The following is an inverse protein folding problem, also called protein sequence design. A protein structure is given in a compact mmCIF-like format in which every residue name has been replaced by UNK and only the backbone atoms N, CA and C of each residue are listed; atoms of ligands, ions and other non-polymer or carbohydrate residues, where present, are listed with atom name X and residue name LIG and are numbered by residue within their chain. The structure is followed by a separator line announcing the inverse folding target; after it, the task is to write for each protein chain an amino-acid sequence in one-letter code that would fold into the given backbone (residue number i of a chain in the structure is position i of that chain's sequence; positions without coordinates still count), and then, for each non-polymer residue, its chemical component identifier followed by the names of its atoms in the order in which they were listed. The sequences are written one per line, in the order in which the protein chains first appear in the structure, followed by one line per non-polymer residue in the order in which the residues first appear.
data_IF_168531368633
#
_entry.id   IF_168531368633
#
_cell.length_a   1.000
_cell.length_b   1.000
_cell.length_c   1.000
_cell.angle_alpha   90.00
_cell.angle_beta   90.00
_cell.angle_gamma   90.00
#
_symmetry.space_group_name_H-M   'P 1'
#
loop_
_entity.id
_entity.type
_entity.pdbx_description
1 polymer ?
#
# COMPACT_ATOMS: atom_id res chain seq x y z
N UNK A 1 -1.16 -13.87 16.31
CA UNK A 1 -0.84 -12.77 15.46
C UNK A 1 -0.31 -13.56 14.27
N UNK A 2 -0.64 -13.63 13.16
CA UNK A 2 0.60 -13.34 11.56
C UNK A 2 1.74 -13.81 11.65
N UNK A 3 2.23 -14.94 11.72
CA UNK A 3 4.20 -14.59 11.75
C UNK A 3 4.91 -14.94 10.30
N UNK A 4 4.01 -14.80 9.80
CA UNK A 4 4.72 -15.09 8.19
C UNK A 4 4.31 -13.93 7.34
N UNK A 5 5.48 -13.16 7.06
CA UNK A 5 5.62 -12.21 6.00
C UNK A 5 6.33 -12.80 4.31
N UNK A 6 6.49 -13.74 4.01
CA UNK A 6 7.08 -13.97 2.89
C UNK A 6 5.75 -13.98 1.65
N UNK A 7 6.35 -13.20 0.90
CA UNK A 7 5.34 -13.22 -0.58
C UNK A 7 6.15 -13.78 -1.48
N UNK A 8 5.75 -14.78 -2.59
CA UNK A 8 6.51 -15.08 -3.68
C UNK A 8 5.79 -14.45 -4.75
N UNK A 9 7.21 -13.75 -5.43
CA UNK A 9 6.60 -12.74 -6.87
C UNK A 9 7.03 -13.69 -7.86
N UNK A 10 6.30 -14.34 -8.49
CA UNK A 10 6.12 -14.86 -9.83
C UNK A 10 6.62 -13.69 -10.96
N UNK A 11 7.99 -13.16 -11.61
CA UNK A 11 7.61 -12.12 -12.27
C UNK A 11 8.22 -12.77 -13.71
N UNK A 12 8.23 -13.76 -13.98
CA UNK A 12 8.23 -14.70 -15.45
C UNK A 12 6.95 -14.84 -15.69
N UNK A 13 7.03 -14.14 -16.68
CA UNK A 13 5.11 -14.36 -17.44
C UNK A 13 4.33 -15.33 -18.01
N UNK A 14 5.19 -16.48 -18.53
CA UNK A 14 5.41 -17.28 -18.78
C UNK A 14 5.43 -19.11 -17.87
N UNK A 15 5.41 -18.56 -16.55
CA UNK A 15 5.93 -19.64 -15.17
C UNK A 15 3.67 -19.68 -15.14
N UNK A 16 3.92 -21.33 -15.39
CA UNK A 16 2.52 -21.48 -14.62
C UNK A 16 3.03 -22.36 -13.50
N UNK A 17 1.71 -22.25 -12.51
CA UNK A 17 2.03 -22.33 -11.18
C UNK A 17 1.33 -23.38 -10.44
N UNK A 18 2.00 -24.72 -10.03
CA UNK A 18 0.49 -25.99 -9.76
C UNK A 18 0.98 -26.56 -8.38
N UNK A 19 -0.05 -27.24 -7.71
CA UNK A 19 0.12 -27.92 -6.68
C UNK A 19 0.40 -28.79 -6.42
N UNK A 20 1.83 -29.13 -5.58
CA UNK A 20 1.82 -30.59 -5.14
C UNK A 20 2.48 -31.19 -4.08
N UNK A 21 1.47 -31.80 -2.98
CA UNK A 21 1.33 -31.57 -1.64
C UNK A 21 1.05 -30.71 -1.21
N UNK A 22 2.21 -30.19 -0.07
CA UNK A 22 2.11 -28.82 0.53
C UNK A 22 3.39 -27.97 0.09
N UNK A 23 3.53 -27.80 -1.48
CA UNK A 23 4.64 -26.96 -2.30
C UNK A 23 4.03 -26.36 -3.18
N UNK A 24 4.39 -25.08 -3.98
CA UNK A 24 4.05 -24.86 -4.92
C UNK A 24 5.08 -25.03 -5.93
N UNK A 25 4.95 -25.53 -7.42
CA UNK A 25 5.43 -25.72 -8.53
C UNK A 25 5.51 -24.88 -9.16
N UNK A 26 6.68 -24.36 -9.95
CA UNK A 26 6.89 -23.42 -10.99
C UNK A 26 7.07 -24.42 -12.28
N UNK A 27 6.18 -23.85 -13.19
CA UNK A 27 6.00 -24.94 -14.42
C UNK A 27 6.50 -24.15 -15.51
N UNK A 28 7.60 -24.32 -16.47
CA UNK A 28 7.80 -23.49 -18.12
C UNK A 28 7.55 -24.44 -18.83
N UNK A 29 7.14 -24.48 -19.81
CA UNK A 29 6.61 -25.28 -20.90
C UNK A 29 6.61 -26.73 -20.40
N UNK A 30 6.04 -26.72 -19.49
CA UNK A 30 5.41 -28.86 -18.43
C UNK A 30 6.79 -28.54 -17.89
N UNK A 31 8.13 -28.27 -18.01
CA UNK A 31 9.13 -28.21 -17.10
C UNK A 31 9.37 -27.67 -15.67
N UNK A 32 9.34 -28.67 -15.05
CA UNK A 32 9.73 -28.11 -13.75
C UNK A 32 10.72 -27.28 -13.43
N UNK A 33 10.75 -25.88 -13.17
CA UNK A 33 11.53 -24.91 -13.18
C UNK A 33 12.15 -24.63 -11.37
N UNK A 34 11.11 -25.33 -10.59
CA UNK A 34 11.14 -24.54 -9.15
C UNK A 34 9.92 -25.21 -8.09
N UNK A 35 10.30 -25.55 -6.88
CA UNK A 35 9.36 -25.84 -6.01
C UNK A 35 9.55 -25.24 -4.63
N UNK A 36 8.76 -24.49 -3.72
CA UNK A 36 8.44 -23.94 -2.59
C UNK A 36 7.68 -24.84 -1.94
N UNK A 37 7.44 -24.60 -0.11
CA UNK A 37 7.26 -25.06 0.43
C UNK A 37 5.64 -23.53 0.45
N UNK A 38 4.61 -24.25 0.85
CA UNK A 38 3.78 -23.13 0.63
C UNK A 38 3.18 -22.93 2.37
N UNK A 39 3.64 -23.75 3.07
CA UNK A 39 3.34 -23.31 4.50
C UNK A 39 4.54 -22.00 5.24
N UNK A 40 4.98 -21.75 4.59
CA UNK A 40 5.98 -20.14 4.33
C UNK A 40 5.85 -19.11 3.91
N UNK A 41 4.41 -19.57 3.33
CA UNK A 41 4.54 -18.16 2.17
C UNK A 41 2.64 -17.42 3.37
N UNK A 42 2.78 -16.55 3.04
CA UNK A 42 1.71 -15.24 3.41
C UNK A 42 0.73 -15.38 1.73
N UNK A 43 2.10 -14.60 0.66
CA UNK A 43 0.98 -14.02 -0.50
C UNK A 43 1.69 -14.95 -1.57
N UNK A 44 1.14 -14.79 -2.60
CA UNK A 44 2.03 -15.24 -4.20
C UNK A 44 0.89 -14.31 -4.85
N UNK A 45 2.27 -13.46 -5.73
CA UNK A 45 2.03 -12.59 -6.42
C UNK A 45 2.34 -12.99 -7.85
N UNK A 46 1.21 -13.20 -8.43
CA UNK A 46 1.96 -13.68 -10.07
C UNK A 46 1.94 -12.27 -11.11
N UNK A 47 2.82 -12.03 -11.95
CA UNK A 47 2.69 -11.11 -12.78
C UNK A 47 3.14 -11.73 -14.63
N UNK A 48 1.67 -11.91 -14.73
CA UNK A 48 1.33 -12.30 -16.55
C UNK A 48 0.07 -13.28 -16.61
N UNK A 49 0.04 -13.78 -17.42
CA UNK A 49 -1.43 -14.19 -18.27
C UNK A 49 -1.78 -16.06 -17.99
N UNK A 50 -0.14 -16.39 -17.44
CA UNK A 50 -0.24 -17.96 -17.32
C UNK A 50 -0.93 -18.40 -16.61
N UNK A 51 -1.12 -18.24 -15.13
CA UNK A 51 -2.43 -18.61 -14.77
C UNK A 51 -1.60 -20.18 -13.86
N UNK A 52 -2.65 -20.31 -12.97
CA UNK A 52 -2.17 -21.78 -12.07
C UNK A 52 -3.51 -22.60 -12.39
N UNK A 53 -2.84 -23.62 -11.38
CA UNK A 53 -4.03 -24.62 -11.56
C UNK A 53 -5.25 -24.79 -10.07
N UNK A 54 -6.23 -25.25 -10.27
CA UNK A 54 -7.48 -25.00 -9.41
C UNK A 54 -6.86 -25.15 -8.01
N UNK A 55 -6.81 -26.29 -8.04
CA UNK A 55 -6.40 -27.24 -6.73
C UNK A 55 -4.94 -26.32 -6.43
N UNK A 56 -4.68 -25.62 -6.21
CA UNK A 56 -3.73 -24.25 -5.63
C UNK A 56 -4.28 -23.20 -5.05
N UNK A 57 -4.90 -23.03 -6.58
CA UNK A 57 -6.05 -21.87 -5.67
C UNK A 57 -7.01 -22.11 -4.74
N UNK A 58 -7.75 -23.93 -4.92
CA UNK A 58 -8.38 -23.85 -3.31
C UNK A 58 -7.23 -24.47 -2.31
N UNK A 59 -5.97 -24.60 -2.35
CA UNK A 59 -5.54 -24.83 -1.13
C UNK A 59 -4.77 -23.49 -0.34
N UNK A 60 -4.66 -22.27 -1.65
CA UNK A 60 -4.24 -20.89 -0.89
C UNK A 60 -5.58 -20.28 -0.08
N UNK A 61 -6.92 -20.40 -0.84
CA UNK A 61 -8.39 -20.26 -0.14
C UNK A 61 -7.91 -21.18 1.15
N UNK A 62 -8.10 -22.37 1.33
CA UNK A 62 -8.05 -22.84 2.98
C UNK A 62 -7.41 -21.78 3.75
N UNK A 63 -6.10 -22.03 3.25
CA UNK A 63 -4.76 -21.58 3.99
C UNK A 63 -4.81 -20.02 4.32
N UNK A 64 -5.40 -19.72 3.61
CA UNK A 64 -5.40 -18.15 3.74
C UNK A 64 -4.21 -17.52 2.77
N UNK A 65 -3.62 -18.54 2.41
CA UNK A 65 -2.47 -17.78 1.66
C UNK A 65 -3.20 -16.45 0.72
N UNK A 66 -2.54 -15.48 0.66
CA UNK A 66 -3.22 -14.18 -0.90
C UNK A 66 -2.51 -14.93 -2.48
N UNK A 67 -3.57 -15.33 -3.18
CA UNK A 67 -3.16 -15.56 -4.34
C UNK A 67 -3.47 -14.25 -5.41
N UNK A 68 -2.56 -13.12 -5.88
CA UNK A 68 -3.20 -11.85 -6.82
C UNK A 68 -1.94 -12.31 -8.11
N UNK A 69 -2.71 -12.43 -8.72
CA UNK A 69 -2.69 -12.38 -10.32
C UNK A 69 -2.41 -10.66 -11.08
N UNK A 70 -1.40 -9.92 -11.34
CA UNK A 70 -1.32 -8.71 -11.74
C UNK A 70 -0.78 -8.88 -13.15
N UNK A 71 -0.82 -7.73 -13.96
CA UNK A 71 -0.26 -7.94 -15.46
C UNK A 71 1.34 -7.46 -15.03
N UNK A 72 2.06 -7.27 -15.94
CA UNK A 72 3.52 -7.16 -15.90
C UNK A 72 3.70 -5.85 -15.77
N UNK A 73 2.97 -4.72 -15.85
CA UNK A 73 3.47 -3.51 -15.30
C UNK A 73 2.37 -3.32 -14.04
N UNK A 74 2.01 -4.35 -12.84
CA UNK A 74 1.44 -4.32 -11.56
C UNK A 74 -0.29 -3.76 -11.83
N UNK A 75 -0.89 -3.90 -13.04
CA UNK A 75 -2.45 -3.79 -13.13
C UNK A 75 -2.55 -4.99 -12.16
N UNK A 76 -3.77 -4.72 -11.48
CA UNK A 76 -4.76 -6.01 -11.18
C UNK A 76 -5.72 -6.58 -12.18
N UNK A 77 -5.31 -7.79 -11.84
CA UNK A 77 -6.27 -8.73 -13.05
C UNK A 77 -7.26 -9.59 -12.68
N UNK A 78 -6.94 -10.21 -11.33
CA UNK A 78 -7.56 -11.22 -10.46
C UNK A 78 -6.94 -11.46 -9.26
N UNK A 79 -7.75 -12.01 -8.22
CA UNK A 79 -7.42 -12.45 -6.61
C UNK A 79 -8.39 -14.05 -7.00
N UNK A 80 -8.01 -15.04 -6.19
CA UNK A 80 -8.45 -15.43 -5.42
C UNK A 80 -9.08 -15.62 -4.12
N UNK A 81 -10.26 -15.67 -4.01
CA UNK A 81 -11.22 -15.70 -2.70
C UNK A 81 -11.84 -17.19 -2.17
N UNK A 82 -11.44 -17.14 -1.27
CA UNK A 82 -11.93 -18.92 -0.89
C UNK A 82 -13.27 -18.56 -0.62
N UNK A 83 -13.88 -19.40 0.61
CA UNK A 83 -15.08 -19.61 0.95
C UNK A 83 -15.21 -18.47 2.03
N UNK A 84 -16.16 -17.41 2.04
CA UNK A 84 -16.16 -16.22 3.03
C UNK A 84 -15.98 -16.88 4.79
N UNK A 85 -14.79 -16.75 4.94
CA UNK A 85 -14.55 -17.01 6.70
C UNK A 85 -14.82 -15.52 7.36
N UNK A 86 -15.95 -15.18 7.85
CA UNK A 86 -15.55 -14.50 9.02
C UNK A 86 -16.83 -14.02 9.49
N UNK A 87 -16.76 -13.39 10.32
CA UNK A 87 -18.08 -12.59 10.98
C UNK A 87 -19.33 -11.63 10.11
N UNK A 88 -19.90 -12.53 9.69
CA UNK A 88 -21.19 -11.75 8.76
C UNK A 88 -21.74 -10.41 9.65
N UNK A 89 -22.00 -10.37 11.25
CA UNK A 89 -21.99 -9.46 11.70
C UNK A 89 -21.39 -8.35 11.65
N UNK A 90 -20.01 -8.67 11.62
CA UNK A 90 -19.04 -7.75 11.37
C UNK A 90 -19.23 -6.46 10.43
N UNK A 91 -19.47 -7.51 8.77
CA UNK A 91 -19.60 -7.02 7.94
C UNK A 91 -21.01 -6.00 7.55
N UNK A 92 -21.95 -6.70 8.59
CA UNK A 92 -23.76 -6.15 8.14
C UNK A 92 -23.30 -4.66 8.99
N UNK A 93 -22.18 -4.72 10.17
CA UNK A 93 -22.17 -3.50 11.04
C UNK A 93 -21.39 -2.63 10.36
N UNK A 94 -20.42 -3.06 9.40
CA UNK A 94 -19.17 -2.31 8.08
C UNK A 94 -20.51 -1.35 7.66
N UNK A 95 -21.51 -2.15 6.65
CA UNK A 95 -22.13 -1.65 5.80
C UNK A 95 -23.03 -0.92 6.35
N UNK A 96 -24.31 -1.21 7.66
CA UNK A 96 -24.68 0.03 8.04
C UNK A 96 -23.93 1.52 8.47
N UNK A 97 -22.49 0.97 9.05
CA UNK A 97 -21.83 2.34 9.18
C UNK A 97 -21.96 3.05 8.10
N UNK A 98 -21.35 2.47 7.01
CA UNK A 98 -20.59 3.10 5.59
C UNK A 98 -21.73 3.57 5.08
N UNK A 99 -22.82 3.62 5.31
CA UNK A 99 -24.19 4.22 4.84
C UNK A 99 -24.40 5.37 5.57
N UNK A 100 -24.15 5.72 7.27
CA UNK A 100 -24.26 6.74 7.93
C UNK A 100 -22.80 7.90 7.39
N UNK A 101 -23.25 8.72 7.10
CA UNK A 101 -22.37 9.97 6.15
C UNK A 101 -21.26 10.43 7.97
N UNK A 102 -22.03 10.82 8.92
CA UNK A 102 -21.74 11.07 10.45
C UNK A 102 -20.82 10.14 10.96
N UNK A 103 -21.27 9.03 10.78
CA UNK A 103 -19.95 7.94 11.50
C UNK A 103 -18.93 7.47 10.48
N UNK A 104 -19.17 7.83 9.26
CA UNK A 104 -18.11 7.02 8.44
C UNK A 104 -16.86 8.64 8.18
N UNK A 105 -17.69 9.64 8.90
CA UNK A 105 -16.70 11.08 8.72
C UNK A 105 -15.68 10.80 9.76
N UNK A 106 -16.10 10.58 11.67
CA UNK A 106 -15.40 9.95 12.37
C UNK A 106 -14.40 8.82 11.86
N UNK A 107 -14.60 7.88 11.16
CA UNK A 107 -13.63 6.99 10.95
C UNK A 107 -12.57 7.61 9.82
N UNK A 108 -12.89 8.10 9.05
CA UNK A 108 -12.46 9.30 8.03
C UNK A 108 -11.38 9.78 8.05
N UNK A 109 -12.06 10.64 9.45
CA UNK A 109 -11.10 11.56 9.54
C UNK A 109 -9.87 11.25 10.41
N UNK A 110 -10.08 9.91 10.86
CA UNK A 110 -8.33 9.17 11.57
C UNK A 110 -7.60 8.64 10.46
N UNK A 111 -8.47 8.31 9.32
CA UNK A 111 -7.34 7.62 8.34
C UNK A 111 -6.51 9.14 7.92
N UNK A 112 -7.02 10.44 7.81
CA UNK A 112 -6.57 11.32 7.35
C UNK A 112 -5.79 12.03 8.13
N UNK A 113 -6.26 11.96 9.87
CA UNK A 113 -5.54 12.23 10.54
C UNK A 113 -3.66 11.82 10.45
N UNK A 114 -3.90 10.33 10.62
CA UNK A 114 -2.79 9.69 10.14
C UNK A 114 -1.77 9.76 9.19
N UNK A 115 -2.84 10.14 7.68
CA UNK A 115 -1.76 10.31 6.58
C UNK A 115 -1.30 11.57 6.66
N UNK A 116 -2.01 12.75 7.13
CA UNK A 116 -1.27 14.07 7.14
C UNK A 116 0.00 14.49 8.25
N UNK A 117 -0.05 13.76 9.63
CA UNK A 117 0.71 13.90 10.30
C UNK A 117 2.20 12.97 9.88
N UNK A 118 1.60 11.60 9.42
CA UNK A 118 2.71 10.83 8.81
C UNK A 118 3.84 11.79 7.84
N UNK A 119 2.80 12.53 7.08
CA UNK A 119 3.48 13.11 5.64
C UNK A 119 4.75 14.28 6.67
N UNK A 120 3.83 14.98 7.44
CA UNK A 120 4.60 16.25 8.29
C UNK A 120 5.73 15.60 8.81
N UNK A 121 6.07 14.24 9.23
CA UNK A 121 6.56 13.91 9.93
C UNK A 121 8.19 13.30 9.10
N UNK A 122 7.66 13.24 7.87
CA UNK A 122 8.40 13.10 6.53
C UNK A 122 9.09 14.71 6.11
N UNK A 123 8.46 15.35 6.18
CA UNK A 123 9.04 16.61 6.00
C UNK A 123 10.15 17.21 7.45
N UNK A 124 9.52 16.85 8.36
CA UNK A 124 10.51 17.38 9.56
C UNK A 124 11.80 16.41 9.65
N UNK A 125 11.61 15.24 9.49
CA UNK A 125 12.62 14.39 9.06
C UNK A 125 14.08 14.83 7.89
N UNK A 126 13.33 15.40 6.71
CA UNK A 126 14.19 15.94 5.83
C UNK A 126 14.75 17.46 6.48
N UNK A 127 14.05 18.03 6.78
CA UNK A 127 14.25 19.27 7.47
C UNK A 127 15.97 19.34 8.85
N UNK A 128 15.70 17.67 9.35
CA UNK A 128 17.08 17.83 10.35
C UNK A 128 17.95 17.08 9.61
N UNK A 129 17.60 16.26 8.89
CA UNK A 129 18.70 15.13 8.12
C UNK A 129 19.30 15.90 7.08
N UNK A 130 18.78 16.69 6.52
CA UNK A 130 19.26 17.44 4.96
C UNK A 130 19.41 18.78 4.68
N UNK A 131 19.09 19.05 5.90
CA UNK A 131 19.20 20.98 5.90
C UNK A 131 19.91 22.31 5.48
N UNK A 132 20.99 21.20 4.52
CA UNK A 132 21.83 21.88 3.36
C UNK A 132 21.58 21.66 1.76
N UNK A 133 20.46 20.67 2.00
CA UNK A 133 20.07 20.25 0.13
C UNK A 133 18.65 20.20 0.18
N UNK A 134 18.10 21.05 1.01
CA UNK A 134 16.37 21.48 0.52
C UNK A 134 16.34 22.80 0.95
N UNK A 135 14.55 23.27 0.53
CA UNK A 135 14.62 24.59 1.11
C UNK A 135 14.16 24.72 2.52
N UNK A 136 14.75 25.19 3.62
CA UNK A 136 14.36 25.04 5.07
C UNK A 136 12.90 25.77 5.36
N UNK A 137 13.09 27.13 4.92
CA UNK A 137 12.03 27.90 5.05
C UNK A 137 10.92 27.51 4.75
N UNK A 138 10.38 26.77 3.40
CA UNK A 138 9.68 26.06 2.70
C UNK A 138 9.50 25.21 3.17
N UNK A 139 10.19 24.14 3.71
CA UNK A 139 9.46 22.72 4.38
C UNK A 139 8.96 23.31 5.92
N UNK A 140 9.56 24.18 6.37
CA UNK A 140 8.95 24.94 7.82
C UNK A 140 7.45 25.34 7.87
N UNK A 141 7.51 25.62 6.55
CA UNK A 141 5.70 26.69 6.43
C UNK A 141 4.99 25.34 6.23
N UNK A 142 5.12 24.47 5.19
CA UNK A 142 4.59 23.84 5.01
C UNK A 142 4.40 23.13 6.17
N UNK A 143 5.24 22.44 6.83
CA UNK A 143 4.99 21.23 8.33
C UNK A 143 3.45 22.42 9.31
N UNK A 144 4.18 23.45 9.11
CA UNK A 144 2.95 24.04 9.88
C UNK A 144 1.69 24.46 9.52
N UNK A 145 1.49 24.33 8.01
CA UNK A 145 0.52 24.45 7.27
C UNK A 145 -0.30 23.01 7.20
N UNK A 146 0.34 22.10 7.52
CA UNK A 146 -0.34 20.63 7.68
C UNK A 146 -0.58 20.19 8.77
N UNK A 147 0.25 21.11 9.96
CA UNK A 147 -0.52 20.93 11.40
C UNK A 147 -1.76 21.47 11.34
N UNK A 148 -1.67 22.98 11.01
CA UNK A 148 -3.37 23.79 11.00
C UNK A 148 -4.11 22.43 10.49
N UNK A 149 -4.16 22.20 8.86
CA UNK A 149 -4.84 21.22 8.69
C UNK A 149 -5.13 20.01 9.91
N UNK A 150 -4.47 19.17 10.08
CA UNK A 150 -4.58 18.52 11.16
C UNK A 150 -5.82 18.88 12.30
N UNK A 151 -5.99 19.85 12.78
CA UNK A 151 -6.66 20.81 13.92
C UNK A 151 -8.40 20.51 13.01
N UNK A 152 -8.00 21.31 12.05
CA UNK A 152 -9.69 21.32 10.97
C UNK A 152 -9.86 19.94 10.91
N UNK A 153 -9.07 18.75 10.36
CA UNK A 153 -9.82 17.45 10.38
C UNK A 153 -10.19 16.87 11.55
N UNK A 154 -9.81 17.51 12.79
CA UNK A 154 -10.11 16.60 14.16
C UNK A 154 -11.58 17.24 14.02
N UNK A 155 -11.84 18.52 13.92
CA UNK A 155 -13.37 19.15 14.70
C UNK A 155 -14.34 19.12 13.16
N UNK A 156 -13.77 18.21 11.56
CA UNK A 156 -14.44 17.89 10.67
C UNK A 156 -15.42 16.85 10.89
N UNK A 157 -16.68 16.72 10.94
CA UNK A 157 -17.71 15.71 10.67
C UNK A 157 -18.29 15.40 9.24
N UNK A 158 -17.79 16.53 8.37
CA UNK A 158 -18.19 16.43 7.11
C UNK A 158 -17.23 15.74 6.35
N UNK A 159 -18.07 14.61 5.03
CA UNK A 159 -16.91 13.92 4.30
C UNK A 159 -16.39 14.27 3.35
N UNK A 160 -17.16 15.33 2.71
CA UNK A 160 -16.99 15.96 1.32
C UNK A 160 -15.50 17.07 2.17
N UNK A 161 -16.26 17.99 3.00
CA UNK A 161 -14.85 18.94 3.31
C UNK A 161 -13.75 18.06 3.92
N UNK A 162 -13.71 16.74 4.28
CA UNK A 162 -12.96 15.92 4.95
C UNK A 162 -12.14 15.87 3.57
N UNK A 163 -12.64 15.11 2.23
CA UNK A 163 -11.79 14.86 1.31
C UNK A 163 -11.13 16.87 0.49
N UNK A 164 -11.89 17.54 0.81
CA UNK A 164 -11.17 19.05 0.62
C UNK A 164 -9.87 18.91 1.65
N UNK A 165 -9.94 18.94 2.88
CA UNK A 165 -8.79 19.04 3.36
C UNK A 165 -7.39 17.84 3.20
N UNK A 166 -7.80 16.61 3.09
CA UNK A 166 -7.17 15.22 2.14
C UNK A 166 -6.29 16.48 1.11
N UNK A 167 -7.14 16.58 -0.09
CA UNK A 167 -6.84 16.99 -0.72
C UNK A 167 -5.70 18.11 -0.96
N UNK A 168 -5.82 19.09 -0.04
CA UNK A 168 -5.30 20.18 0.42
C UNK A 168 -3.78 19.77 0.92
N UNK A 169 -4.25 18.98 2.23
CA UNK A 169 -2.39 18.63 2.65
C UNK A 169 -1.30 17.99 1.21
N UNK A 170 -2.55 17.38 0.74
CA UNK A 170 -1.62 16.17 -0.35
C UNK A 170 -0.54 16.84 -1.43
N UNK A 171 -1.68 18.24 -1.62
CA UNK A 171 -1.17 19.41 -2.77
C UNK A 171 -0.26 19.72 -1.82
N UNK A 172 -0.23 20.49 -0.77
CA UNK A 172 0.82 20.80 0.20
C UNK A 172 2.43 20.29 0.03
N UNK A 173 2.11 19.02 0.51
CA UNK A 173 3.04 17.63 0.43
C UNK A 173 3.48 17.58 -0.79
N UNK A 174 3.04 17.86 -1.92
CA UNK A 174 3.52 17.07 -3.03
C UNK A 174 4.35 18.46 -3.79
N UNK A 175 4.23 19.69 -3.15
CA UNK A 175 5.13 20.69 -3.55
C UNK A 175 6.53 20.63 -3.00
N UNK A 176 6.75 19.84 -2.21
CA UNK A 176 8.63 19.33 -1.66
C UNK A 176 8.69 18.14 -2.14
N UNK A 177 7.82 17.31 -2.82
CA UNK A 177 7.77 15.88 -3.34
C UNK A 177 9.74 15.95 -3.94
N UNK A 178 9.78 16.88 -4.68
CA UNK A 178 10.90 17.04 -5.59
C UNK A 178 12.57 17.05 -5.63
N UNK A 179 11.98 18.14 -3.95
CA UNK A 179 13.46 18.31 -2.92
C UNK A 179 13.88 17.13 -2.52
N UNK A 180 12.79 16.16 -2.16
CA UNK A 180 13.35 15.26 -1.46
C UNK A 180 13.56 13.78 -2.26
N UNK A 181 14.30 13.90 -3.26
CA UNK A 181 14.58 13.72 -4.46
C UNK A 181 16.28 14.27 -4.02
N UNK A 182 17.39 13.65 -3.90
CA UNK A 182 18.37 13.93 -3.24
C UNK A 182 19.73 13.91 -4.17
N UNK A 183 19.29 12.64 -5.04
CA UNK A 183 20.26 12.26 -6.29
C UNK A 183 19.74 11.81 -7.36
N UNK A 184 20.24 11.87 -8.64
CA UNK A 184 19.99 11.44 -9.72
C UNK A 184 19.07 12.34 -10.41
N UNK A 185 18.81 13.45 -10.73
CA UNK A 185 17.44 14.87 -10.32
C UNK A 185 17.58 15.02 -11.94
N UNK A 186 18.40 14.65 -12.74
CA UNK A 186 18.83 14.70 -14.10
C UNK A 186 16.97 13.64 -15.15
N UNK A 187 16.96 12.47 -14.36
CA UNK A 187 16.23 11.47 -14.43
C UNK A 187 15.30 11.05 -13.94
N UNK A 188 15.42 11.38 -12.37
CA UNK A 188 14.25 11.45 -11.08
C UNK A 188 13.86 12.35 -10.99
N UNK A 189 12.49 13.31 -11.52
CA UNK A 189 11.84 14.79 -10.71
C UNK A 189 10.72 14.69 -10.95
N UNK A 190 10.03 15.49 -10.00
CA UNK A 190 8.42 15.08 -9.54
C UNK A 190 7.55 16.77 -9.46
N UNK A 191 7.09 16.60 -10.60
CA UNK A 191 6.41 17.93 -10.90
C UNK A 191 4.71 17.82 -10.44
N UNK A 192 4.02 16.99 -10.74
CA UNK A 192 2.71 16.68 -9.81
C UNK A 192 2.62 15.08 -10.28
N UNK A 193 1.34 14.51 -9.28
CA UNK A 193 1.20 13.14 -9.61
C UNK A 193 0.57 12.80 -10.89
N UNK A 194 0.66 12.00 -11.76
CA UNK A 194 0.73 11.44 -12.71
C UNK A 194 0.69 9.85 -12.68
N UNK A 195 -1.15 9.38 -13.17
CA UNK A 195 -1.40 7.71 -12.32
C UNK A 195 -1.59 6.86 -13.73
N UNK A 196 -2.26 6.97 -14.54
CA UNK A 196 -2.91 6.30 -15.78
C UNK A 196 -2.93 7.18 -17.13
N UNK A 197 -1.60 7.28 -17.69
CA UNK A 197 -0.32 6.72 -17.30
C UNK A 197 0.44 7.59 -16.30
N UNK A 198 1.13 6.73 -16.00
CA UNK A 198 2.78 7.16 -14.86
C UNK A 198 3.49 8.48 -16.20
N UNK A 199 3.88 9.03 -16.38
CA UNK A 199 4.21 10.04 -16.97
C UNK A 199 6.12 10.48 -17.21
N UNK A 200 6.46 10.05 -15.64
CA UNK A 200 7.82 9.96 -15.84
C UNK A 200 8.24 8.96 -14.26
N UNK A 201 9.69 8.86 -14.02
CA UNK A 201 10.26 7.55 -13.42
C UNK A 201 9.46 7.77 -12.16
N UNK A 202 9.59 8.82 -11.27
CA UNK A 202 9.07 8.43 -9.90
C UNK A 202 7.50 8.23 -9.95
N UNK A 203 6.99 8.48 -10.84
CA UNK A 203 5.40 8.39 -10.87
C UNK A 203 5.19 6.64 -11.35
N UNK A 204 5.82 6.30 -12.06
CA UNK A 204 6.03 4.89 -12.35
C UNK A 204 6.14 4.23 -11.23
N UNK A 205 7.49 4.08 -10.51
CA UNK A 205 7.70 3.75 -9.04
C UNK A 205 6.53 4.01 -7.97
N UNK A 206 5.96 5.28 -7.82
CA UNK A 206 5.04 5.56 -6.79
C UNK A 206 3.60 4.60 -7.58
N UNK A 207 3.10 4.47 -8.34
CA UNK A 207 1.89 3.49 -9.24
C UNK A 207 1.98 1.88 -8.36
N UNK A 208 3.11 1.76 -8.87
CA UNK A 208 3.53 0.50 -8.63
C UNK A 208 3.39 0.03 -6.93
N UNK A 209 4.60 0.98 -5.99
CA UNK A 209 4.42 0.48 -4.78
C UNK A 209 2.88 0.58 -3.83
N UNK A 210 1.86 1.70 -5.07
CA UNK A 210 0.85 1.70 -3.91
C UNK A 210 -0.27 0.60 -4.87
N UNK A 211 0.23 -0.07 -6.28
CA UNK A 211 -0.31 -1.34 -5.99
C UNK A 211 -0.23 -1.97 -5.01
N UNK A 212 1.18 -2.42 -4.70
CA UNK A 212 2.04 -3.43 -3.90
C UNK A 212 1.22 -3.09 -2.18
N UNK A 213 1.12 -2.38 -1.58
CA UNK A 213 0.49 -1.49 -0.63
C UNK A 213 -0.83 -1.69 -0.70
N UNK A 214 -1.68 -1.32 -1.52
CA UNK A 214 -3.24 -1.59 -1.70
C UNK A 214 -3.82 -2.73 -1.97
N UNK A 215 -2.52 -4.25 -2.52
CA UNK A 215 -2.91 -5.95 -2.34
C UNK A 215 -2.64 -6.21 -0.57
N UNK A 216 -1.43 -5.43 -0.19
CA UNK A 216 -1.60 -5.89 1.14
C UNK A 216 -2.48 -5.57 1.95
N UNK A 217 -2.80 -4.45 1.84
CA UNK A 217 -4.01 -3.75 2.49
C UNK A 217 -5.36 -4.58 2.43
N UNK A 218 -5.54 -4.94 1.04
CA UNK A 218 -6.80 -5.58 0.61
C UNK A 218 -7.14 -7.32 1.07
N UNK A 219 -5.65 -7.74 1.26
CA UNK A 219 -5.37 -9.14 1.61
C UNK A 219 -5.41 -9.31 3.17
N UNK A 220 -4.56 -7.79 4.11
CA UNK A 220 -5.05 -7.61 5.62
C UNK A 220 -6.62 -7.47 6.23
N UNK A 221 -7.30 -6.59 5.43
CA UNK A 221 -9.01 -6.62 5.81
C UNK A 221 -9.76 -7.86 5.57
N UNK A 222 -9.20 -8.65 4.31
CA UNK A 222 -9.96 -9.73 3.95
C UNK A 222 -9.86 -11.26 5.10
N UNK A 223 -8.80 -10.99 5.57
CA UNK A 223 -7.93 -11.80 6.66
C UNK A 223 -8.55 -11.75 7.76
N UNK A 224 -9.00 -10.16 8.40
CA UNK A 224 -9.39 -10.18 9.51
C UNK A 224 -11.46 -10.00 9.59
N UNK A 225 -11.55 -10.43 8.04
CA UNK A 225 -13.05 -11.16 7.58
C UNK A 225 -14.25 -9.20 7.31
N UNK A 226 -13.16 -8.16 7.01
CA UNK A 226 -13.55 -6.78 6.44
C UNK A 226 -13.87 -6.83 4.81
N UNK A 227 -15.18 -6.34 4.68
CA UNK A 227 -14.94 -6.29 2.87
C UNK A 227 -14.43 -4.85 2.57
N UNK A 228 -13.39 -5.19 1.91
CA UNK A 228 -12.26 -4.18 1.09
C UNK A 228 -12.75 -3.39 0.54
N UNK A 229 -14.01 -3.61 -0.42
CA UNK A 229 -14.50 -2.84 -1.08
C UNK A 229 -15.22 -1.74 -0.78
N UNK A 230 -16.13 -1.59 0.52
CA UNK A 230 -16.97 -0.93 1.45
C UNK A 230 -16.42 0.11 2.24
N UNK A 231 -15.96 0.85 1.93
CA UNK A 231 -15.22 2.23 2.28
C UNK A 231 -16.12 3.38 2.78
N UNK A 232 -15.01 4.11 3.95
CA UNK A 232 -15.91 5.11 5.00
C UNK A 232 -15.96 6.50 4.69
N UNK A 233 -14.31 7.09 3.95
CA UNK A 233 -13.84 7.78 3.32
C UNK A 233 -13.92 8.01 1.09
N UNK A 234 -14.01 6.52 0.91
CA UNK A 234 -13.95 6.82 -0.58
C UNK A 234 -15.00 6.24 -0.81
N UNK A 235 -15.98 6.98 -2.33
CA UNK A 235 -17.11 6.84 -2.25
C UNK A 235 -16.77 5.21 -3.13
N UNK A 236 -18.45 4.92 -2.79
CA UNK A 236 -18.15 3.01 -3.69
C UNK A 236 -18.46 3.38 -5.31
N UNK A 237 -17.67 2.07 -5.90
CA UNK A 237 -17.50 1.97 -6.95
C UNK A 237 -17.39 0.63 -7.88
N UNK A 238 -17.51 0.55 -8.71
CA UNK A 238 -17.62 -1.07 -8.74
C UNK A 238 -15.95 -1.06 -9.44
N UNK A 239 -15.85 -2.34 -8.83
CA UNK A 239 -14.00 -2.83 -9.13
C UNK A 239 -13.05 -1.97 -8.13
N UNK A 240 -14.04 -1.29 -7.08
CA UNK A 240 -12.85 -0.40 -6.33
C UNK A 240 -12.29 -0.48 -5.18
N UNK A 241 -11.31 -0.98 -4.34
CA UNK A 241 -11.59 -1.45 -3.06
C UNK A 241 -10.93 0.09 -2.32
N UNK A 242 -12.42 -0.03 -1.81
CA UNK A 242 -12.59 1.49 -1.18
C UNK A 242 -11.98 1.73 0.17
N UNK A 243 -12.07 0.61 0.84
CA UNK A 243 -11.88 0.33 2.39
C UNK A 243 -10.46 0.50 2.32
N UNK A 244 -10.02 -0.51 1.34
CA UNK A 244 -8.14 -0.57 1.53
C UNK A 244 -7.52 0.90 1.01
N UNK A 245 -8.11 1.20 0.17
CA UNK A 245 -7.27 2.31 -0.17
C UNK A 245 -7.54 3.57 1.03
N UNK A 246 -8.67 4.33 1.74
CA UNK A 246 -9.17 4.28 2.64
C UNK A 246 -7.78 4.07 3.69
N UNK A 247 -7.86 3.21 4.25
CA UNK A 247 -6.81 2.77 5.19
C UNK A 247 -5.53 2.89 5.07
N UNK A 248 -5.32 2.94 3.90
CA UNK A 248 -4.05 2.50 2.94
C UNK A 248 -3.12 4.08 2.80
N UNK A 249 -4.47 5.19 2.70
CA UNK A 249 -3.81 6.51 3.12
C UNK A 249 -2.73 6.67 4.18
N UNK A 250 -2.86 6.24 5.31
CA UNK A 250 -2.24 6.59 6.62
C UNK A 250 -1.21 6.17 6.22
N UNK A 251 -0.57 4.75 5.53
CA UNK A 251 0.63 4.28 5.49
C UNK A 251 1.20 4.82 4.10
N UNK A 252 1.09 5.46 3.25
CA UNK A 252 0.92 5.97 1.93
C UNK A 252 2.64 6.42 1.78
N UNK A 253 2.61 7.54 2.46
CA UNK A 253 4.09 8.15 2.82
C UNK A 253 5.05 7.43 3.24
N UNK A 254 4.81 6.89 4.42
CA UNK A 254 6.11 6.27 5.35
C UNK A 254 6.41 4.75 4.68
N UNK A 255 5.44 4.03 4.03
CA UNK A 255 5.55 2.92 3.01
C UNK A 255 6.38 2.85 1.80
N UNK A 256 5.21 3.88 1.19
CA UNK A 256 5.46 4.22 -0.07
C UNK A 256 6.52 5.09 -1.10
N UNK A 257 5.91 6.32 -0.77
CA UNK A 257 6.48 7.28 -0.99
C UNK A 257 8.37 7.51 -0.08
N UNK A 258 8.64 7.29 0.93
CA UNK A 258 9.69 7.47 1.64
C UNK A 258 10.53 5.93 1.02
N UNK A 259 10.00 5.29 0.15
CA UNK A 259 10.71 3.33 0.07
C UNK A 259 10.84 4.20 -1.26
N UNK A 260 10.42 4.69 -2.04
CA UNK A 260 10.67 4.87 -3.62
C UNK A 260 11.77 6.30 -3.37
N UNK A 261 11.39 7.15 -2.91
CA UNK A 261 12.76 8.16 -2.46
C UNK A 261 13.93 7.41 -1.85
N UNK A 262 13.55 6.45 -1.31
CA UNK A 262 14.79 5.39 -0.36
C UNK A 262 15.70 4.68 -1.89
N UNK A 263 14.50 4.48 -2.93
CA UNK A 263 15.85 3.80 -3.99
C UNK A 263 16.21 4.71 -5.04
N UNK A 264 15.76 5.81 -5.13
CA UNK A 264 16.19 6.68 -5.71
C UNK A 264 17.85 7.67 -5.55
N UNK A 265 17.62 7.42 -4.05
CA UNK A 265 18.36 8.30 -3.19
C UNK A 265 19.87 7.24 -2.71
N UNK A 266 19.91 6.49 -2.82
CA UNK A 266 20.44 5.13 -2.57
C UNK A 266 21.09 4.79 -4.22
N UNK A 267 20.79 4.78 -5.39
CA UNK A 267 20.65 4.59 -6.67
C UNK A 267 20.51 2.97 -6.77
N UNK A 268 19.61 2.06 -6.40
CA UNK A 268 19.20 1.60 -6.50
C UNK A 268 18.89 0.87 -8.01
N UNK A 269 17.59 2.31 -7.98
CA UNK A 269 16.99 2.42 -9.26
C UNK A 269 17.67 3.38 -10.22
N UNK A 270 18.32 3.02 -11.10
CA UNK A 270 18.41 4.44 -12.21
C UNK A 270 18.03 4.52 -13.44
N UNK A 271 18.60 5.25 -14.36
CA UNK A 271 17.30 5.81 -15.88
C UNK A 271 17.32 4.61 -16.75
N UNK A 272 18.59 3.65 -17.09
CA UNK A 272 18.32 2.47 -17.41
C UNK A 272 17.31 1.46 -17.43
N UNK A 273 16.46 1.45 -16.09
CA UNK A 273 15.76 0.34 -15.49
C UNK A 273 14.00 0.83 -15.83
N UNK A 274 13.80 2.14 -16.97
CA UNK A 274 12.71 2.72 -17.59
C UNK A 274 12.57 2.90 -18.74
N UNK A 275 11.14 2.37 -19.22
CA UNK A 275 11.34 2.79 -20.61
C UNK A 275 9.75 3.69 -20.69
N UNK A 276 10.01 4.81 -21.80
CA UNK A 276 9.10 5.54 -22.23
C UNK A 276 8.41 4.88 -23.51
N UNK A 277 7.06 4.72 -23.29
CA UNK A 277 6.43 4.21 -24.23
C UNK A 277 5.84 5.48 -25.34
N UNK A 278 5.02 4.84 -26.26
CA UNK A 278 5.06 6.33 -27.65
C UNK A 278 4.08 7.02 -27.03
N UNK A 279 3.21 6.68 -26.38
CA UNK A 279 1.69 7.38 -25.34
C UNK A 279 2.64 8.00 -24.62
N UNK A 280 3.91 8.05 -24.41
CA UNK A 280 4.46 9.24 -23.08
C UNK A 280 4.29 8.45 -21.68
N UNK A 281 3.64 6.92 -21.65
CA UNK A 281 4.05 5.83 -20.43
C UNK A 281 5.26 5.80 -20.23
N UNK A 282 5.46 6.04 -18.81
CA UNK A 282 7.01 5.32 -18.32
C UNK A 282 6.78 3.98 -17.49
N UNK A 283 7.36 2.92 -17.95
CA UNK A 283 7.01 2.15 -16.94
C UNK A 283 8.42 1.36 -16.96
N UNK A 284 8.49 0.67 -15.69
CA UNK A 284 9.72 -0.36 -15.20
C UNK A 284 9.62 -1.55 -16.42
N UNK A 285 11.54 -1.89 -16.32
CA UNK A 285 12.09 -3.33 -17.17
C UNK A 285 11.89 -4.44 -15.95
N UNK A 286 11.49 -5.06 -16.54
CA UNK A 286 11.56 -6.55 -16.01
C UNK A 286 12.73 -6.73 -14.91
N UNK A 287 13.95 -6.59 -15.03
CA UNK A 287 15.55 -6.23 -14.35
C UNK A 287 14.80 -4.79 -13.17
N UNK A 288 14.45 -3.71 -13.49
CA UNK A 288 13.89 -3.20 -12.63
C UNK A 288 13.24 -3.62 -11.14
N UNK A 289 11.76 -4.29 -11.93
CA UNK A 289 10.94 -4.49 -11.13
C UNK A 289 11.07 -5.86 -10.47
N UNK A 290 12.34 -6.65 -10.92
CA UNK A 290 12.76 -8.07 -9.41
C UNK A 290 13.53 -6.91 -8.42
N UNK A 291 14.51 -5.93 -8.81
CA UNK A 291 15.24 -5.32 -7.92
C UNK A 291 14.23 -4.71 -6.93
N UNK A 292 13.27 -3.73 -7.55
CA UNK A 292 11.69 -3.07 -6.83
C UNK A 292 11.64 -4.20 -5.38
N UNK A 293 10.58 -5.76 -6.18
CA UNK A 293 10.23 -6.16 -5.62
C UNK A 293 11.24 -7.03 -4.63
N UNK A 294 12.58 -7.47 -4.97
CA UNK A 294 13.21 -7.48 -3.60
C UNK A 294 13.55 -6.65 -2.88
N UNK A 295 13.93 -5.75 -3.18
CA UNK A 295 13.57 -4.29 -2.24
C UNK A 295 12.30 -3.97 -1.00
N UNK A 296 11.30 -4.15 -1.87
CA UNK A 296 10.00 -3.92 -1.03
C UNK A 296 10.12 -5.05 -0.11
N UNK A 297 10.18 -6.91 -0.46
CA UNK A 297 10.17 -7.42 0.67
C UNK A 297 10.80 -7.13 1.68
N UNK A 298 12.58 -6.69 1.61
CA UNK A 298 13.24 -6.40 2.38
C UNK A 298 12.86 -5.62 3.12
N UNK A 299 11.99 -4.68 2.96
CA UNK A 299 11.57 -3.45 3.35
C UNK A 299 10.26 -4.21 4.50
N UNK A 300 9.64 -4.92 4.21
CA UNK A 300 8.15 -5.57 4.88
C UNK A 300 9.07 -6.57 6.15
N UNK A 301 10.31 -6.97 6.07
CA UNK A 301 10.87 -7.74 6.93
C UNK A 301 11.82 -6.55 8.16
N UNK A 302 11.54 -5.91 7.97
CA UNK A 302 12.22 -4.23 9.33
C UNK A 302 11.44 -4.13 10.12
N UNK A 303 11.46 -4.08 11.40
CA UNK A 303 10.84 -3.87 12.68
C UNK A 303 10.64 -2.58 12.86
N UNK A 304 9.34 -2.25 13.58
CA UNK A 304 9.23 -1.37 14.08
C UNK A 304 8.84 -1.23 15.33
N UNK A 305 8.48 -0.66 15.85
CA UNK A 305 7.88 -0.06 16.90
C UNK A 305 6.23 0.51 17.03
N UNK A 306 5.12 -0.29 16.88
CA UNK A 306 3.62 -0.05 16.32
C UNK A 306 3.29 1.20 17.07
N UNK A 307 2.96 2.29 17.16
CA UNK A 307 2.95 3.76 17.82
C UNK A 307 1.60 3.33 18.83
N UNK A 308 0.70 2.31 18.19
CA UNK A 308 -0.38 2.53 19.39
C UNK A 308 -0.02 1.09 19.94
N UNK A 309 0.46 -0.03 19.43
CA UNK A 309 0.68 -1.43 20.56
C UNK A 309 1.51 -1.34 21.38
N UNK A 310 2.75 -0.11 21.00
CA UNK A 310 3.85 -0.27 21.84
C UNK A 310 4.56 -1.78 21.06
N UNK A 311 4.09 -2.55 20.62
CA UNK A 311 5.24 -4.04 20.10
C UNK A 311 5.89 -3.87 18.75
N UNK A 312 6.94 -4.56 19.15
CA UNK A 312 8.16 -4.69 18.08
C UNK A 312 7.30 -5.53 16.97
N UNK A 313 7.19 -5.30 15.66
CA UNK A 313 6.49 -5.74 14.47
C UNK A 313 7.19 -5.44 12.89
N UNK A 314 7.08 -6.49 12.38
CA UNK A 314 7.92 -6.02 10.95
C UNK A 314 6.42 -5.00 10.07
N UNK A 315 7.14 -4.51 9.16
CA UNK A 315 6.51 -3.36 8.34
C UNK A 315 5.19 -4.27 7.77
N UNK A 316 5.83 -5.30 7.14
CA UNK A 316 4.42 -6.19 6.83
C UNK A 316 3.38 -6.41 7.50
N UNK A 317 3.47 -6.33 8.91
CA UNK A 317 2.35 -7.07 9.42
C UNK A 317 1.29 -5.54 10.01
N UNK A 318 1.87 -4.13 9.34
CA UNK A 318 1.15 -3.09 9.87
C UNK A 318 -0.11 -2.90 9.31
N UNK A 319 0.03 -3.45 7.68
CA UNK A 319 -1.04 -3.39 7.61
C UNK A 319 -2.61 -4.58 8.16
N UNK A 320 -2.04 -5.57 8.42
CA UNK A 320 -2.92 -6.46 8.94
C UNK A 320 -3.14 -5.68 10.35
N UNK A 321 -2.41 -4.94 11.11
CA UNK A 321 -2.49 -4.51 12.86
C UNK A 321 -3.07 -3.37 12.59
N UNK A 322 -3.28 -2.91 11.87
CA UNK A 322 -4.39 -1.44 11.61
C UNK A 322 -6.02 -1.97 10.94
N UNK A 323 -6.12 -3.16 10.43
CA UNK A 323 -7.05 -4.08 9.54
C UNK A 323 -8.06 -4.60 11.38
N UNK A 324 -7.29 -5.16 12.22
CA UNK A 324 -7.18 -5.74 13.07
C UNK A 324 -7.98 -4.85 14.44
N UNK A 325 -7.54 -3.62 14.32
CA UNK A 325 -7.67 -2.70 15.11
C UNK A 325 -8.88 -1.96 14.62
N UNK A 326 -9.60 -1.62 12.72
CA UNK A 326 -10.68 -1.49 13.00
C UNK A 326 -11.56 -2.16 13.35
N UNK A 327 -11.46 -3.32 12.66
CA UNK A 327 -11.98 -4.63 12.92
C UNK A 327 -12.84 -4.91 14.59
N UNK A 328 -12.07 -4.13 15.35
CA UNK A 328 -12.55 -4.48 17.04
C UNK A 328 -12.82 -2.82 17.40
N UNK A 329 -12.40 -1.42 16.67
CA UNK A 329 -13.66 -0.42 16.79
C UNK A 329 -14.97 -0.75 16.05
N UNK A 330 -15.00 -1.45 15.06
CA UNK A 330 -16.32 -1.78 14.42
C UNK A 330 -17.35 -2.77 15.20
N UNK A 331 -16.42 -3.72 16.17
CA UNK A 331 -17.05 -4.68 17.43
C UNK A 331 -17.47 -3.66 18.64
N UNK A 332 -17.19 -2.43 18.57
CA UNK A 332 -16.98 -1.45 20.03
C UNK A 332 -16.01 -2.13 21.03
N UNK A 333 -15.12 -2.67 20.47
CA UNK A 333 -14.05 -3.09 21.30
C UNK A 333 -12.95 -2.08 21.57
N UNK A 334 -12.74 -1.20 20.71
CA UNK A 334 -12.54 -0.01 21.23
C UNK A 334 -13.52 1.22 21.19
N UNK A 335 -12.89 2.21 21.73
CA UNK A 335 -14.05 3.68 21.53
C UNK A 335 -13.85 4.67 20.44
N UNK A 336 -12.44 4.63 19.72
CA UNK A 336 -12.46 5.30 18.65
C UNK A 336 -10.97 4.30 17.94
N UNK A 337 -11.21 4.77 16.32
CA UNK A 337 -10.07 3.82 15.56
C UNK A 337 -9.03 4.43 15.98
N UNK A 338 -7.56 3.78 16.08
CA UNK A 338 -6.58 4.45 16.41
C UNK A 338 -5.67 4.64 15.02
N UNK A 339 -5.11 5.80 14.77
CA UNK A 339 -4.44 5.95 13.29
C UNK A 339 -3.37 5.58 13.62
N UNK A 340 -2.43 5.08 12.32
CA UNK A 340 -1.03 5.16 12.04
C UNK A 340 -0.08 5.91 12.27
N UNK A 341 0.01 6.47 13.50
CA UNK A 341 0.93 7.78 13.81
C UNK A 341 2.27 7.95 13.94
N UNK A 342 2.98 7.83 12.87
CA UNK A 342 5.09 6.86 13.09
C UNK A 342 5.24 8.28 13.12
N UNK A 343 6.74 8.16 14.22
CA UNK A 343 7.39 9.73 14.24
C UNK A 343 8.68 9.14 14.35
#
# INVERSE_FOLDING_TARGET
MKKLLNTLFITQPDVYLSLDGDNIVLLKEKEKIGRLPLHNLESIVSFGYTGTSPALMGYCAEKNISLVFLTMYGQFLARVIGKSKGNVILRKKQYRISEDEVISAKIARNFIVGKIYNNKWIIERMTRDYPLRIDVAQFKVISQHLSSIILEVRECENLERLRGLEGQAATSYNKLFDQMILQQKEDFYFNRRSRRPPLDNVNAMLSFAYTLLANDMTSALEGVGLDAYVGFLHRDRPGRVSLALDIMEELRGVCADKFVLSLINKKVINKGDFLKKENGAVIMTDEARKKFLAAWQNKKQEKITHPYLGEKISWGLVPHAQALLLARYLRNDLDEYPPFLWK
#
